data_IF_561828555180
#
_entry.id   IF_561828555180
#
_cell.length_a   1.000
_cell.length_b   1.000
_cell.length_c   1.000
_cell.angle_alpha   90.00
_cell.angle_beta   90.00
_cell.angle_gamma   90.00
#
_symmetry.space_group_name_H-M   'P 1'
#
loop_
_entity.id
_entity.type
_entity.pdbx_description
1 polymer ?
#
# COMPACT_ATOMS: atom_id res chain seq x y z
N UNK A 1 -33.81 -9.61 -34.95
CA UNK A 1 -33.22 -8.05 -34.81
C UNK A 1 -32.86 -7.77 -33.52
N UNK A 2 -33.82 -7.63 -32.41
CA UNK A 2 -33.64 -6.64 -31.23
C UNK A 2 -32.73 -7.64 -30.66
N UNK A 3 -32.78 -9.08 -30.40
CA UNK A 3 -31.97 -9.89 -29.74
C UNK A 3 -30.22 -9.78 -30.36
N UNK A 4 -30.14 -9.77 -31.70
CA UNK A 4 -29.04 -9.54 -32.04
C UNK A 4 -28.28 -7.93 -31.94
N UNK A 5 -29.16 -6.89 -31.61
CA UNK A 5 -28.52 -5.49 -31.22
C UNK A 5 -28.12 -5.75 -29.55
N UNK A 6 -29.09 -6.27 -28.81
CA UNK A 6 -28.50 -6.82 -27.05
C UNK A 6 -27.79 -7.36 -27.10
N UNK A 7 -27.10 -8.50 -27.94
CA UNK A 7 -26.22 -9.45 -28.00
C UNK A 7 -24.94 -8.53 -28.18
N UNK A 8 -24.78 -7.52 -29.54
CA UNK A 8 -23.93 -6.82 -29.77
C UNK A 8 -23.61 -5.48 -28.59
N UNK A 9 -24.50 -5.11 -28.10
CA UNK A 9 -24.01 -4.51 -26.99
C UNK A 9 -23.41 -5.21 -25.33
N UNK A 10 -24.22 -5.97 -25.16
CA UNK A 10 -23.57 -6.92 -24.23
C UNK A 10 -22.30 -7.20 -24.69
N UNK A 11 -21.95 -7.56 -25.92
CA UNK A 11 -20.18 -7.70 -26.24
C UNK A 11 -19.38 -6.36 -26.10
N UNK A 12 -19.88 -5.33 -26.72
CA UNK A 12 -19.39 -4.17 -26.53
C UNK A 12 -18.86 -3.89 -25.15
N UNK A 13 -19.92 -4.05 -24.39
CA UNK A 13 -19.59 -3.42 -22.39
C UNK A 13 -18.97 -4.75 -22.30
N UNK A 14 -18.57 -5.89 -22.45
CA UNK A 14 -17.60 -7.12 -21.74
C UNK A 14 -15.96 -6.53 -22.29
N UNK A 15 -16.17 -5.88 -23.89
CA UNK A 15 -14.60 -5.35 -24.36
C UNK A 15 -14.00 -4.07 -23.61
N UNK A 16 -15.32 -3.39 -23.53
CA UNK A 16 -15.19 -2.60 -22.78
C UNK A 16 -14.61 -2.18 -21.10
N UNK A 17 -15.48 -3.02 -20.60
CA UNK A 17 -15.15 -3.48 -19.31
C UNK A 17 -13.15 -4.37 -19.31
N UNK A 18 -13.09 -5.34 -20.27
CA UNK A 18 -12.10 -5.91 -20.19
C UNK A 18 -10.59 -5.05 -20.19
N UNK A 19 -10.92 -3.66 -21.04
CA UNK A 19 -9.74 -2.57 -21.56
C UNK A 19 -9.61 -1.71 -20.35
N UNK A 20 -10.96 -1.16 -18.48
CA UNK A 20 -10.83 -0.70 -18.41
C UNK A 20 -9.61 -0.38 -17.68
N UNK A 21 -9.55 -1.24 -17.32
CA UNK A 21 -7.99 -1.42 -16.28
C UNK A 21 -6.68 -1.15 -16.93
N UNK A 22 -6.46 -1.04 -18.29
CA UNK A 22 -5.45 -0.19 -19.35
C UNK A 22 -5.50 1.27 -18.79
N UNK A 23 -7.03 1.92 -18.91
CA UNK A 23 -7.27 3.29 -18.99
C UNK A 23 -7.47 3.64 -17.42
N UNK A 24 -6.99 2.87 -16.72
CA UNK A 24 -7.21 3.79 -15.39
C UNK A 24 -6.19 4.89 -15.14
N UNK A 25 -7.03 5.79 -14.53
CA UNK A 25 -5.81 7.16 -14.52
C UNK A 25 -4.52 6.76 -13.30
N UNK A 26 -4.98 5.64 -12.03
CA UNK A 26 -4.26 4.88 -11.35
C UNK A 26 -2.95 5.02 -11.71
N UNK A 27 -2.72 4.09 -13.32
CA UNK A 27 -1.59 3.43 -13.95
C UNK A 27 -0.89 4.15 -14.61
N UNK A 28 -1.18 5.48 -14.66
CA UNK A 28 -0.72 6.87 -15.40
C UNK A 28 -0.25 7.85 -14.48
N UNK A 29 -0.33 7.70 -12.82
CA UNK A 29 0.15 8.68 -12.61
C UNK A 29 1.41 8.46 -12.25
N UNK A 30 2.65 10.02 -12.66
CA UNK A 30 4.00 9.67 -12.67
C UNK A 30 4.31 9.20 -10.62
N UNK A 31 5.45 8.26 -10.19
CA UNK A 31 6.00 7.86 -9.45
C UNK A 31 5.75 9.11 -8.63
N UNK A 32 6.32 9.71 -8.66
CA UNK A 32 5.63 10.84 -7.48
C UNK A 32 4.68 11.66 -6.92
N UNK A 33 3.36 11.65 -7.65
CA UNK A 33 2.23 12.32 -7.79
C UNK A 33 1.53 11.01 -6.35
N UNK A 34 1.77 9.50 -7.10
CA UNK A 34 1.33 8.67 -6.56
C UNK A 34 1.68 8.49 -5.04
N UNK A 35 3.29 8.79 -4.57
CA UNK A 35 4.11 8.81 -3.16
C UNK A 35 3.42 9.94 -2.25
N UNK A 36 3.02 10.90 -3.27
CA UNK A 36 2.13 11.89 -2.32
C UNK A 36 0.48 11.75 -2.14
N UNK A 37 0.15 10.92 -3.00
CA UNK A 37 -1.37 10.36 -2.18
C UNK A 37 -1.11 9.22 -1.35
N UNK A 38 0.20 8.60 -1.75
CA UNK A 38 0.23 7.48 -0.28
C UNK A 38 0.56 8.02 1.26
N UNK A 39 1.28 8.92 1.08
CA UNK A 39 1.35 9.89 2.02
C UNK A 39 0.39 10.03 2.49
N UNK A 40 -0.05 10.80 2.21
CA UNK A 40 -1.72 11.55 2.64
C UNK A 40 -2.51 10.24 3.55
N UNK A 41 -2.15 8.54 3.03
CA UNK A 41 -3.25 8.13 3.67
C UNK A 41 -2.66 7.33 4.65
N UNK A 42 -1.49 7.50 5.46
CA UNK A 42 -1.41 7.53 6.58
C UNK A 42 -1.81 8.48 7.84
N UNK A 43 -2.19 7.87 9.16
CA UNK A 43 -2.94 7.74 9.99
C UNK A 43 -2.36 9.34 10.40
N UNK A 44 -3.55 10.25 10.75
CA UNK A 44 -3.16 11.24 11.23
C UNK A 44 -2.87 11.86 12.62
N UNK A 45 -3.38 11.48 13.36
CA UNK A 45 -3.69 11.44 14.98
C UNK A 45 -3.01 10.03 15.67
N UNK A 46 -2.12 9.49 14.76
CA UNK A 46 -1.25 8.21 15.75
C UNK A 46 -0.15 7.82 14.87
N UNK A 47 0.92 7.57 15.40
CA UNK A 47 2.31 6.45 14.83
C UNK A 47 1.74 5.34 13.74
N UNK A 48 2.07 5.18 12.25
CA UNK A 48 1.83 3.81 11.91
C UNK A 48 2.26 2.38 12.85
N UNK A 49 0.98 1.79 12.74
CA UNK A 49 1.55 0.50 13.37
C UNK A 49 2.23 -0.75 12.31
N UNK A 50 2.38 -1.71 12.41
CA UNK A 50 2.74 -3.01 11.58
C UNK A 50 1.73 -3.85 11.42
N UNK A 51 0.78 -3.21 10.96
CA UNK A 51 -0.81 -4.38 10.41
C UNK A 51 -0.67 -4.22 8.89
N UNK A 52 -0.79 -5.22 8.75
CA UNK A 52 -1.49 -5.54 6.69
C UNK A 52 -2.63 -4.59 6.40
N UNK A 53 -3.09 -4.61 7.76
CA UNK A 53 -4.66 -3.74 7.18
C UNK A 53 -4.47 -2.32 7.46
N UNK A 54 -3.38 -1.40 7.29
CA UNK A 54 -3.04 -0.14 7.62
C UNK A 54 -2.04 0.22 6.95
N UNK A 55 -1.97 1.67 6.27
CA UNK A 55 -1.06 2.17 5.81
C UNK A 55 0.45 2.52 6.72
N UNK A 56 1.59 2.13 6.22
CA UNK A 56 1.61 2.06 5.08
C UNK A 56 2.02 0.80 4.13
N UNK A 57 1.53 -0.43 5.36
CA UNK A 57 1.86 -1.58 4.70
C UNK A 57 0.74 -2.16 3.83
N UNK A 58 -0.69 -1.98 4.06
CA UNK A 58 -1.55 -1.88 3.25
C UNK A 58 -1.37 -1.77 1.67
N UNK A 59 -0.46 -0.50 1.59
CA UNK A 59 -0.69 0.57 0.29
C UNK A 59 0.59 -0.74 -0.63
N UNK A 60 1.65 -1.18 0.15
CA UNK A 60 2.02 -2.41 -0.68
C UNK A 60 1.43 -3.45 -1.04
N UNK A 61 0.48 -3.73 -1.06
CA UNK A 61 -0.20 -5.15 -1.13
C UNK A 61 -1.71 -5.16 -1.92
N UNK A 62 -1.52 -3.85 -2.61
CA UNK A 62 -2.66 -3.14 -3.75
C UNK A 62 -2.26 -3.63 -5.01
N UNK A 63 -0.95 -3.13 -5.63
CA UNK A 63 -0.38 -3.55 -6.95
C UNK A 63 0.84 -3.79 -7.06
N UNK A 64 1.73 -4.21 -7.66
CA UNK A 64 3.03 -4.11 -8.11
C UNK A 64 3.74 -2.78 -8.22
N UNK A 65 3.13 -1.75 -8.70
CA UNK A 65 3.79 -0.34 -8.92
C UNK A 65 3.29 0.40 -7.23
N UNK A 66 2.18 0.47 -6.70
CA UNK A 66 2.16 0.98 -5.16
C UNK A 66 3.17 0.20 -4.60
N UNK A 67 3.39 -1.20 -4.53
CA UNK A 67 4.56 -1.55 -3.63
C UNK A 67 6.16 -1.25 -4.15
N UNK A 68 6.08 -1.14 -5.15
CA UNK A 68 7.22 -0.18 -5.66
C UNK A 68 7.48 1.18 -4.95
N UNK A 69 6.69 1.98 -5.73
CA UNK A 69 6.31 3.69 -5.35
C UNK A 69 6.37 3.51 -3.24
N UNK A 70 5.63 2.61 -2.64
CA UNK A 70 5.17 2.79 -1.17
C UNK A 70 6.77 2.38 -0.31
N UNK A 71 7.09 1.72 -1.00
CA UNK A 71 8.46 1.04 -0.66
C UNK A 71 10.13 2.28 -0.87
N UNK A 72 9.97 3.00 -2.29
CA UNK A 72 10.52 3.52 -2.59
C UNK A 72 10.29 4.90 -1.79
N UNK A 73 9.36 5.05 -0.79
CA UNK A 73 8.96 6.65 -0.38
C UNK A 73 9.37 6.63 1.39
N UNK A 74 10.44 7.21 1.62
CA UNK A 74 10.75 7.00 3.02
C UNK A 74 9.64 7.45 3.91
N UNK A 75 9.18 8.86 3.25
CA UNK A 75 8.22 9.33 4.61
C UNK A 75 6.86 8.32 4.67
N UNK A 76 6.90 7.48 4.01
CA UNK A 76 5.67 6.06 4.05
C UNK A 76 6.27 5.85 5.67
N UNK A 77 7.56 5.61 6.19
CA UNK A 77 8.10 4.83 7.13
C UNK A 77 8.45 5.66 8.24
N UNK A 78 8.46 6.93 8.20
CA UNK A 78 8.96 7.99 9.28
C UNK A 78 8.47 8.30 10.92
N UNK A 79 7.10 6.81 10.75
CA UNK A 79 6.54 6.61 12.06
C UNK A 79 6.52 5.20 12.14
N UNK A 80 6.69 4.76 13.61
CA UNK A 80 6.33 3.70 13.87
C UNK A 80 5.62 3.50 15.43
N UNK A 81 4.80 2.81 15.71
CA UNK A 81 4.25 2.54 16.90
C UNK A 81 4.28 0.87 17.25
N UNK A 82 5.65 0.34 18.51
CA UNK A 82 5.51 -1.24 18.75
C UNK A 82 4.49 -1.83 20.01
N UNK A 83 3.63 -2.08 19.47
CA UNK A 83 3.10 -2.97 20.49
C UNK A 83 3.85 -4.21 21.10
N UNK A 84 4.38 -4.36 22.31
CA UNK A 84 4.85 -5.28 22.84
C UNK A 84 4.29 -6.63 23.86
N UNK A 85 3.75 -7.14 23.60
CA UNK A 85 2.71 -8.14 24.20
C UNK A 85 3.68 -9.45 25.44
N UNK A 86 3.05 -8.97 26.70
CA UNK A 86 3.72 -10.10 27.97
C UNK A 86 4.17 -11.06 27.64
N UNK A 87 3.61 -11.53 26.70
CA UNK A 87 4.19 -12.72 26.08
C UNK A 87 4.43 -13.40 24.74
N UNK A 88 5.43 -13.75 24.32
CA UNK A 88 5.52 -14.21 23.01
C UNK A 88 6.85 -15.35 22.68
N UNK A 89 6.19 -16.19 21.36
CA UNK A 89 7.74 -17.12 21.32
C UNK A 89 8.64 -16.50 20.44
N UNK A 90 10.14 -17.02 20.85
CA UNK A 90 10.62 -16.56 20.17
C UNK A 90 10.89 -16.28 18.48
N UNK A 91 9.88 -17.09 17.89
CA UNK A 91 9.61 -16.91 16.22
C UNK A 91 8.83 -15.49 16.00
N UNK A 92 8.17 -15.39 17.13
CA UNK A 92 6.98 -14.43 17.09
C UNK A 92 8.22 -12.92 17.38
N UNK A 93 8.83 -13.01 18.47
CA UNK A 93 9.97 -12.13 18.73
C UNK A 93 11.20 -11.94 17.11
N UNK A 94 11.25 -12.70 16.81
CA UNK A 94 12.40 -12.55 15.15
C UNK A 94 11.53 -11.94 14.15
N UNK A 95 10.11 -12.84 14.03
CA UNK A 95 9.20 -11.95 12.60
C UNK A 95 9.16 -10.35 13.23
N UNK A 96 8.85 -10.24 14.67
CA UNK A 96 8.66 -8.79 15.02
C UNK A 96 10.36 -7.81 14.79
N UNK A 97 11.60 -8.32 14.80
CA UNK A 97 12.90 -7.73 14.99
C UNK A 97 12.81 -7.63 13.61
N UNK A 98 12.61 -8.38 12.70
CA UNK A 98 13.03 -8.35 11.31
C UNK A 98 12.20 -7.44 10.88
N UNK A 99 10.92 -7.06 10.67
CA UNK A 99 9.95 -6.31 10.42
C UNK A 99 9.87 -4.86 10.60
N UNK A 100 10.43 -4.17 11.70
CA UNK A 100 10.81 -3.71 12.76
C UNK A 100 11.98 -3.03 11.78
N UNK A 101 13.20 -3.75 11.96
CA UNK A 101 14.22 -3.69 10.86
C UNK A 101 14.24 -3.12 9.15
N UNK A 102 13.63 -3.96 9.15
CA UNK A 102 13.01 -2.80 7.46
C UNK A 102 12.41 -2.19 7.29
N UNK A 103 11.54 -1.97 8.66
CA UNK A 103 10.79 -0.56 8.18
C UNK A 103 11.89 0.72 8.30
N UNK A 104 12.57 0.37 9.70
CA UNK A 104 13.77 1.29 9.59
C UNK A 104 14.79 1.62 8.46
N UNK A 105 15.22 0.30 7.88
CA UNK A 105 15.77 0.57 6.27
C UNK A 105 15.02 1.52 5.66
N UNK A 106 13.67 1.13 5.10
CA UNK A 106 13.19 1.79 4.60
C UNK A 106 13.07 3.11 4.64
N UNK A 107 12.67 4.10 5.96
CA UNK A 107 12.96 5.47 6.33
C UNK A 107 13.70 6.02 6.18
N UNK A 108 14.93 5.14 5.51
CA UNK A 108 16.34 5.66 4.80
C UNK A 108 16.98 7.08 5.55
N UNK A 109 16.91 8.09 5.57
CA UNK A 109 17.77 8.90 6.08
C UNK A 109 16.58 9.78 6.64
N UNK A 110 15.48 9.66 6.91
CA UNK A 110 14.31 11.13 7.25
C UNK A 110 14.32 10.42 8.48
N UNK A 111 14.41 11.35 9.87
CA UNK A 111 13.63 11.43 11.03
C UNK A 111 12.59 10.51 11.56
N UNK A 112 12.88 9.41 12.33
CA UNK A 112 12.30 8.48 12.77
C UNK A 112 11.54 8.94 13.79
N UNK A 113 9.82 8.65 14.36
CA UNK A 113 9.49 9.04 15.39
C UNK A 113 9.31 7.41 15.62
N UNK A 114 9.44 6.79 17.09
CA UNK A 114 8.65 5.70 17.51
C UNK A 114 7.96 5.86 18.71
N UNK A 115 7.35 5.00 18.80
CA UNK A 115 6.15 5.11 20.64
C UNK A 115 6.01 3.52 20.57
N UNK A 116 5.61 3.34 22.25
CA UNK A 116 5.81 1.66 22.62
C UNK A 116 4.43 2.04 22.85
#
# INVERSE_FOLDING_TARGET
LLDTLLLRRENAKKYVEAHKVFVSPIRRLPAETLSEILVHCLPEDRHAVRDIAEAPLLLTNISREWRRTAVATPALWSSLHLFIPLSLSSQAVERRVTGSALWLERSGSLPLSISL
#
